data_IF_519110466256
#
_entry.id   IF_519110466256
#
_cell.length_a   1.000
_cell.length_b   1.000
_cell.length_c   1.000
_cell.angle_alpha   90.00
_cell.angle_beta   90.00
_cell.angle_gamma   90.00
#
_symmetry.space_group_name_H-M   'P 1'
#
loop_
_entity.id
_entity.type
_entity.pdbx_description
1 polymer ?
#
# COMPACT_ATOMS: atom_id res chain seq x y z
N UNK A 1 31.41 -0.37 19.31
CA UNK A 1 31.07 0.45 17.86
C UNK A 1 29.85 0.53 17.73
N UNK A 2 28.76 1.48 17.35
CA UNK A 2 27.56 1.57 17.20
C UNK A 2 27.14 0.78 15.55
N UNK A 3 27.18 0.15 15.31
CA UNK A 3 26.71 -0.74 14.45
C UNK A 3 25.88 -0.07 13.25
N UNK A 4 26.67 0.84 12.14
CA UNK A 4 25.47 1.23 10.90
C UNK A 4 24.52 0.90 10.26
N UNK A 5 23.82 -0.29 10.67
CA UNK A 5 22.89 -0.98 10.39
C UNK A 5 22.25 -1.18 11.50
N UNK A 6 20.64 -1.26 10.81
CA UNK A 6 19.35 -1.40 11.78
C UNK A 6 19.41 -2.88 12.68
N UNK A 7 19.15 -2.85 14.04
CA UNK A 7 19.28 -4.11 14.85
C UNK A 7 17.73 -5.09 14.37
N UNK A 8 17.58 -6.17 14.37
CA UNK A 8 16.77 -7.00 14.33
C UNK A 8 15.79 -6.16 15.30
N UNK A 9 14.15 -6.08 14.83
CA UNK A 9 13.12 -6.07 15.32
C UNK A 9 12.16 -7.61 15.59
N UNK A 10 11.76 -7.61 17.19
CA UNK A 10 10.85 -8.34 17.17
C UNK A 10 9.65 -8.03 17.79
N UNK A 11 8.54 -8.96 17.59
CA UNK A 11 7.47 -8.69 18.40
C UNK A 11 6.74 -9.63 19.71
N UNK A 12 6.61 -9.72 21.04
CA UNK A 12 6.83 -10.38 22.22
C UNK A 12 5.12 -10.71 21.91
N UNK A 13 4.75 -11.67 22.91
CA UNK A 13 3.43 -12.07 22.97
C UNK A 13 2.61 -11.13 23.35
N UNK A 14 2.55 -9.93 23.79
CA UNK A 14 1.32 -8.86 23.77
C UNK A 14 1.46 -8.23 22.28
N UNK A 15 2.54 -8.16 21.52
CA UNK A 15 2.70 -7.33 20.52
C UNK A 15 3.78 -6.52 20.39
N UNK A 16 4.09 -6.27 21.57
CA UNK A 16 5.04 -4.57 21.81
C UNK A 16 6.31 -5.15 20.93
N UNK A 17 6.73 -4.24 20.35
CA UNK A 17 7.83 -4.25 19.09
C UNK A 17 8.99 -4.07 20.39
N UNK A 18 10.29 -4.55 20.19
CA UNK A 18 11.15 -4.51 20.57
C UNK A 18 12.55 -4.57 19.44
N UNK A 19 13.73 -4.05 19.74
CA UNK A 19 14.82 -4.10 19.31
C UNK A 19 15.81 -5.44 19.94
N UNK A 20 16.84 -6.32 19.30
CA UNK A 20 17.57 -6.97 19.37
C UNK A 20 18.68 -6.68 18.83
N UNK A 21 20.15 -5.93 19.97
CA UNK A 21 21.38 -5.42 19.43
C UNK A 21 22.17 -6.45 19.01
N UNK A 22 21.76 -7.46 19.83
CA UNK A 22 22.78 -9.04 19.01
C UNK A 22 22.70 -9.38 17.46
N UNK A 23 21.52 -9.26 17.15
CA UNK A 23 21.51 -9.53 15.52
C UNK A 23 21.14 -8.05 14.51
N UNK A 24 21.73 -7.82 13.50
CA UNK A 24 21.40 -7.01 12.61
C UNK A 24 20.10 -7.54 11.57
N UNK A 25 19.24 -6.75 11.40
CA UNK A 25 18.21 -6.65 10.55
C UNK A 25 18.26 -7.45 9.04
N UNK A 26 17.60 -8.44 8.74
CA UNK A 26 17.77 -9.31 7.41
C UNK A 26 16.45 -8.63 6.76
N UNK A 27 16.64 -8.75 5.70
CA UNK A 27 15.51 -9.09 4.49
C UNK A 27 15.89 -10.09 3.73
N UNK A 28 14.91 -10.43 3.61
CA UNK A 28 14.79 -11.62 2.44
C UNK A 28 14.68 -11.59 0.96
N UNK A 29 15.21 -12.47 0.22
CA UNK A 29 14.80 -12.45 -1.02
C UNK A 29 14.83 -14.03 -1.64
N UNK A 30 13.70 -14.29 -1.56
CA UNK A 30 13.27 -15.78 -1.87
C UNK A 30 13.99 -16.79 -0.60
N UNK A 31 14.69 -17.49 -0.43
CA UNK A 31 14.78 -18.17 0.50
C UNK A 31 16.24 -17.81 1.46
N UNK A 32 16.76 -16.46 0.50
CA UNK A 32 18.04 -15.87 1.24
C UNK A 32 17.56 -14.66 2.00
N UNK A 33 18.68 -14.84 3.31
CA UNK A 33 18.49 -13.99 4.58
C UNK A 33 20.04 -12.86 4.19
N UNK A 34 19.59 -11.75 4.06
CA UNK A 34 21.03 -10.99 4.00
C UNK A 34 20.73 -9.97 4.74
N UNK A 35 21.40 -8.70 5.31
CA UNK A 35 21.34 -7.34 5.90
C UNK A 35 21.42 -6.46 4.79
N UNK A 36 20.38 -5.74 4.50
CA UNK A 36 20.45 -4.72 3.17
C UNK A 36 21.56 -3.49 3.51
N UNK A 37 21.87 -3.68 2.53
CA UNK A 37 23.02 -2.23 1.83
C UNK A 37 22.28 -1.14 2.49
N UNK A 38 23.08 -0.05 2.96
CA UNK A 38 22.79 1.47 3.48
C UNK A 38 21.83 1.93 2.53
N UNK A 39 22.34 1.73 1.52
CA UNK A 39 21.56 1.95 0.18
C UNK A 39 20.47 1.82 0.02
N UNK A 40 19.99 0.60 0.32
CA UNK A 40 18.88 -0.29 -0.07
C UNK A 40 17.30 0.04 1.20
N UNK A 41 18.07 0.98 2.39
CA UNK A 41 17.47 1.70 3.27
C UNK A 41 17.20 3.25 3.30
N UNK A 42 16.04 3.26 3.71
CA UNK A 42 15.18 4.58 4.18
C UNK A 42 14.57 3.87 5.71
N UNK A 43 14.53 5.26 6.26
CA UNK A 43 13.75 5.46 7.38
C UNK A 43 12.16 5.11 7.40
N UNK A 44 11.40 4.81 8.21
CA UNK A 44 10.05 4.37 7.47
C UNK A 44 9.31 5.32 7.15
N UNK A 45 8.34 5.19 5.98
CA UNK A 45 7.70 6.36 5.70
C UNK A 45 6.28 6.48 6.31
N UNK A 46 6.38 7.67 6.62
CA UNK A 46 5.32 8.15 7.35
C UNK A 46 3.96 7.71 6.69
N UNK A 47 2.99 7.37 7.77
CA UNK A 47 1.83 6.39 6.75
C UNK A 47 2.01 5.35 7.07
N UNK A 48 2.98 4.50 7.01
CA UNK A 48 3.44 3.38 6.60
C UNK A 48 2.77 2.38 8.03
N UNK A 49 2.48 1.24 8.05
CA UNK A 49 1.80 0.40 9.29
C UNK A 49 3.02 -0.80 9.55
N UNK A 50 3.21 -0.84 10.92
CA UNK A 50 3.65 -2.12 11.22
C UNK A 50 2.61 -3.52 11.62
N UNK A 51 3.49 -4.50 11.31
CA UNK A 51 2.94 -5.66 11.14
C UNK A 51 2.87 -7.20 12.08
N UNK A 52 2.68 -7.43 13.02
CA UNK A 52 3.05 -8.67 13.72
C UNK A 52 2.96 -10.01 12.69
N UNK A 53 3.83 -11.03 12.63
CA UNK A 53 3.27 -11.80 11.84
C UNK A 53 3.36 -12.83 12.54
N UNK A 54 2.12 -13.71 12.70
CA UNK A 54 1.81 -14.48 13.57
C UNK A 54 2.60 -15.81 13.37
N UNK A 55 2.80 -16.81 13.72
CA UNK A 55 3.94 -18.46 13.70
C UNK A 55 4.73 -18.18 13.36
N UNK A 56 5.45 -16.95 12.85
CA UNK A 56 6.89 -17.01 11.83
C UNK A 56 7.81 -16.29 13.38
N UNK A 57 8.99 -17.02 13.54
CA UNK A 57 9.75 -16.31 14.09
C UNK A 57 11.11 -15.45 13.90
N UNK A 58 11.15 -14.82 13.99
CA UNK A 58 12.45 -13.53 13.29
C UNK A 58 13.71 -14.14 12.84
N UNK A 59 13.94 -13.61 12.08
CA UNK A 59 15.34 -14.14 11.49
C UNK A 59 16.22 -12.91 11.38
N UNK A 60 17.16 -12.74 11.94
CA UNK A 60 18.51 -11.81 11.93
C UNK A 60 19.24 -12.11 11.43
N UNK A 61 20.63 -10.68 11.32
CA UNK A 61 22.02 -11.18 10.75
C UNK A 61 22.69 -11.35 11.82
N UNK A 62 23.87 -12.50 11.92
CA UNK A 62 24.70 -12.11 12.93
C UNK A 62 26.01 -11.29 12.75
N UNK A 63 25.99 -10.23 13.53
CA UNK A 63 27.37 -8.73 12.93
C UNK A 63 28.80 -9.55 12.87
N UNK A 64 29.12 -10.67 13.50
CA UNK A 64 30.47 -11.02 13.51
C UNK A 64 31.03 -12.08 12.29
N UNK A 65 29.60 -12.99 11.71
CA UNK A 65 29.88 -13.91 10.70
C UNK A 65 29.46 -13.59 9.60
N UNK A 66 28.15 -13.04 9.50
CA UNK A 66 27.33 -12.42 8.60
C UNK A 66 26.31 -13.30 8.38
N UNK A 67 26.10 -14.68 8.79
CA UNK A 67 25.12 -15.77 8.64
C UNK A 67 24.22 -15.37 9.36
N UNK A 68 22.84 -15.96 8.64
CA UNK A 68 21.42 -15.86 9.31
C UNK A 68 21.28 -16.90 10.17
N UNK A 69 20.71 -15.82 11.11
CA UNK A 69 20.36 -16.49 12.71
C UNK A 69 18.63 -16.21 13.46
N UNK A 70 18.45 -17.35 13.46
CA UNK A 70 16.82 -17.43 13.78
C UNK A 70 17.03 -17.04 15.29
N UNK A 71 16.15 -16.41 15.82
CA UNK A 71 15.62 -15.94 16.83
C UNK A 71 14.41 -16.59 17.40
N UNK A 72 14.44 -17.47 18.30
CA UNK A 72 13.39 -18.36 19.37
C UNK A 72 13.07 -18.34 20.98
N UNK A 73 13.80 -17.38 20.90
CA UNK A 73 13.38 -16.63 22.36
C UNK A 73 13.63 -15.27 22.36
N UNK A 74 12.58 -14.50 23.07
CA UNK A 74 12.84 -13.17 23.90
C UNK A 74 14.45 -12.73 24.16
N UNK A 75 15.07 -12.66 24.03
CA UNK A 75 16.57 -12.56 24.68
C UNK A 75 16.75 -11.55 26.02
N UNK A 76 15.74 -10.91 26.38
CA UNK A 76 15.49 -10.00 27.29
C UNK A 76 14.69 -11.23 28.46
N UNK A 77 13.63 -12.01 28.21
CA UNK A 77 12.59 -12.75 29.26
C UNK A 77 12.81 -14.00 29.19
N UNK A 78 13.39 -14.89 27.81
CA UNK A 78 13.47 -16.16 27.73
C UNK A 78 11.97 -16.84 27.16
N UNK A 79 10.93 -16.00 27.27
CA UNK A 79 9.79 -15.94 26.39
C UNK A 79 9.66 -16.56 25.23
N UNK A 80 8.99 -17.89 24.76
CA UNK A 80 9.53 -18.41 23.29
C UNK A 80 8.47 -18.10 22.45
N UNK A 81 7.30 -17.20 22.76
CA UNK A 81 6.19 -16.38 22.27
C UNK A 81 6.66 -15.12 21.48
N UNK A 82 7.00 -15.31 20.49
CA UNK A 82 7.79 -14.12 19.71
C UNK A 82 7.06 -14.06 17.96
N UNK A 83 7.28 -13.12 17.61
CA UNK A 83 7.06 -12.83 16.18
C UNK A 83 7.90 -12.10 15.78
N UNK A 84 8.34 -12.63 14.06
CA UNK A 84 8.80 -11.64 13.16
C UNK A 84 7.64 -10.17 13.14
N UNK A 85 8.30 -9.25 12.91
CA UNK A 85 7.82 -8.22 12.31
C UNK A 85 8.36 -7.17 10.98
N UNK A 86 6.90 -6.80 10.33
CA UNK A 86 7.26 -6.45 9.07
C UNK A 86 6.54 -5.23 8.63
N UNK A 87 6.93 -4.32 7.33
CA UNK A 87 6.24 -2.58 6.98
C UNK A 87 5.22 -2.81 6.04
N UNK A 88 4.49 -2.46 6.35
CA UNK A 88 3.22 -2.32 5.40
C UNK A 88 3.60 -0.77 4.91
N UNK A 89 4.48 -0.58 3.76
CA UNK A 89 4.95 0.49 3.24
C UNK A 89 3.96 1.52 2.70
N UNK A 90 4.05 2.90 3.16
CA UNK A 90 2.94 3.93 3.06
C UNK A 90 3.72 4.17 1.05
N UNK A 91 2.57 4.43 0.88
CA UNK A 91 2.19 4.93 -0.87
C UNK A 91 3.58 5.52 -1.26
N UNK A 92 3.75 5.38 -2.91
CA UNK A 92 4.92 5.91 -3.25
C UNK A 92 6.16 5.46 -3.26
N UNK A 93 6.12 4.32 -2.31
CA UNK A 93 7.56 3.20 -1.66
C UNK A 93 7.53 1.67 -2.23
N UNK A 94 8.42 1.48 -2.65
CA UNK A 94 8.71 0.26 -3.46
C UNK A 94 10.14 -0.37 -2.28
N UNK A 95 9.64 -1.82 -1.71
CA UNK A 95 9.95 -2.76 -0.95
C UNK A 95 11.31 -3.36 -2.10
N UNK A 96 12.20 -3.67 -1.05
CA UNK A 96 13.54 -4.29 -2.05
C UNK A 96 13.49 -5.91 -1.21
N UNK A 97 13.19 -5.81 -0.16
CA UNK A 97 12.85 -7.23 0.62
C UNK A 97 12.03 -7.22 1.00
N UNK A 98 11.48 -8.62 1.34
CA UNK A 98 10.71 -9.00 2.08
C UNK A 98 10.99 -9.31 3.76
N UNK A 99 10.49 -9.71 4.76
CA UNK A 99 10.88 -9.60 6.24
C UNK A 99 11.23 -11.14 6.18
N UNK A 100 12.47 -10.89 6.95
CA UNK A 100 12.84 -12.44 7.15
C UNK A 100 12.55 -12.92 8.68
N UNK A 101 11.99 -14.20 7.95
CA UNK A 101 11.64 -15.21 9.05
C UNK A 101 11.14 -16.65 8.94
N UNK A 102 11.20 -17.36 9.79
CA UNK A 102 11.14 -18.85 9.65
C UNK A 102 9.27 -19.08 9.76
N UNK A 103 8.75 -19.95 9.08
CA UNK A 103 7.32 -20.04 10.07
C UNK A 103 7.57 -21.26 10.11
N UNK A 104 6.66 -21.23 11.47
CA UNK A 104 6.11 -22.56 12.47
C UNK A 104 5.23 -23.43 11.32
N UNK A 105 4.83 -24.76 11.77
CA UNK A 105 4.41 -25.77 11.39
C UNK A 105 2.77 -25.07 11.10
N UNK A 106 2.51 -24.40 12.41
CA UNK A 106 0.89 -24.08 11.97
C UNK A 106 0.88 -22.55 12.00
N UNK A 107 2.17 -22.00 11.29
CA UNK A 107 1.60 -20.37 10.76
C UNK A 107 0.38 -20.37 10.00
N UNK A 108 -0.57 -19.28 10.51
CA UNK A 108 -1.63 -19.40 9.75
C UNK A 108 -1.30 -18.19 8.55
N UNK A 109 -2.03 -18.40 7.49
CA UNK A 109 -2.03 -18.14 6.55
C UNK A 109 -2.03 -16.35 6.31
N UNK A 110 -1.14 -15.56 5.78
CA UNK A 110 -1.34 -14.51 6.05
C UNK A 110 -2.04 -13.61 4.72
N UNK A 111 -3.15 -12.28 5.22
CA UNK A 111 -3.46 -11.73 4.11
C UNK A 111 -2.41 -11.02 3.02
N UNK A 112 -2.46 -11.32 1.71
CA UNK A 112 -1.63 -10.82 0.50
C UNK A 112 -1.27 -9.59 0.45
N UNK A 113 -0.53 -9.17 1.57
CA UNK A 113 0.18 -7.84 2.15
C UNK A 113 1.57 -7.80 1.45
N UNK A 114 2.14 -6.68 1.66
CA UNK A 114 3.76 -6.42 1.15
C UNK A 114 4.06 -6.56 2.37
N UNK A 115 5.07 -7.40 3.54
CA UNK A 115 5.56 -7.47 4.12
C UNK A 115 6.91 -7.26 4.06
N UNK A 116 7.42 -5.86 3.87
CA UNK A 116 8.66 -5.54 3.80
C UNK A 116 9.70 -5.59 5.25
N UNK A 117 11.00 -5.60 4.75
CA UNK A 117 11.61 -5.70 5.76
C UNK A 117 12.18 -4.77 6.71
N UNK A 118 12.11 -4.80 7.98
CA UNK A 118 12.27 -3.53 9.18
C UNK A 118 12.86 -4.10 10.29
N UNK A 119 13.84 -2.87 10.61
CA UNK A 119 14.74 -3.19 11.86
C UNK A 119 14.85 -1.46 12.48
N UNK A 120 15.65 -1.23 13.16
CA UNK A 120 15.42 -0.37 14.51
C UNK A 120 17.34 0.20 14.07
N UNK A 121 16.84 1.36 14.33
CA UNK A 121 18.48 2.58 14.54
C UNK A 121 17.95 3.65 14.84
N UNK A 122 19.15 4.20 15.54
CA UNK A 122 18.86 5.82 16.11
C UNK A 122 17.66 6.24 16.43
N UNK A 123 17.14 5.43 17.29
CA UNK A 123 15.30 5.73 17.60
C UNK A 123 14.69 5.77 16.49
N UNK A 124 15.07 5.21 15.59
CA UNK A 124 13.83 5.13 14.31
C UNK A 124 13.64 3.60 13.82
N UNK A 125 12.39 3.14 12.96
CA UNK A 125 12.38 2.46 12.04
C UNK A 125 12.79 2.31 10.73
N UNK A 126 13.55 1.57 10.35
CA UNK A 126 14.06 1.37 9.12
C UNK A 126 13.69 0.48 7.83
N UNK A 127 13.91 0.63 6.81
CA UNK A 127 13.10 -0.50 6.05
C UNK A 127 13.55 -1.01 4.56
N UNK A 128 13.90 -2.02 4.37
CA UNK A 128 14.42 -2.23 3.20
C UNK A 128 13.80 -1.62 2.07
N UNK A 129 13.76 -0.57 1.41
CA UNK A 129 12.84 0.04 0.64
C UNK A 129 13.52 1.33 -0.37
N UNK A 130 12.93 1.59 -1.58
CA UNK A 130 12.88 3.12 -2.20
C UNK A 130 11.71 4.05 -2.31
N UNK A 131 11.69 5.07 -2.58
CA UNK A 131 10.94 6.02 -3.00
C UNK A 131 10.54 5.86 -4.59
N UNK A 132 10.18 5.12 -4.65
CA UNK A 132 9.55 4.91 -6.42
C UNK A 132 9.08 6.41 -7.09
N UNK A 133 8.37 6.90 -6.29
CA UNK A 133 7.36 8.56 -6.69
C UNK A 133 7.80 9.38 -6.10
N UNK A 134 8.80 10.60 -6.51
CA UNK A 134 8.75 11.59 -6.22
C UNK A 134 7.92 12.44 -5.72
N UNK A 135 6.69 12.75 -6.72
CA UNK A 135 5.67 13.41 -6.53
C UNK A 135 4.88 13.22 -4.66
N UNK A 136 4.87 14.21 -4.16
CA UNK A 136 3.94 13.83 -2.75
C UNK A 136 2.56 13.91 -2.67
N UNK A 137 2.40 13.81 -4.11
CA UNK A 137 0.37 13.57 -4.24
C UNK A 137 0.01 12.18 -3.37
N UNK A 138 0.75 11.34 -2.99
CA UNK A 138 -0.16 10.60 -1.66
C UNK A 138 0.77 10.36 -0.64
N UNK A 139 1.39 11.50 0.01
CA UNK A 139 1.84 11.66 0.99
C UNK A 139 0.83 11.92 2.29
N UNK A 140 0.90 11.32 3.06
CA UNK A 140 0.00 10.99 4.09
C UNK A 140 -0.16 12.77 4.75
N UNK A 141 0.91 13.64 4.88
CA UNK A 141 0.66 14.78 5.35
C UNK A 141 -0.21 15.72 4.42
N UNK A 142 -0.40 15.15 3.28
CA UNK A 142 -1.23 16.31 2.58
C UNK A 142 -2.57 15.82 2.93
N UNK A 143 -2.97 14.55 3.74
CA UNK A 143 -4.81 14.32 3.92
C UNK A 143 -5.06 14.93 4.89
N UNK A 144 -5.77 15.94 5.21
CA UNK A 144 -6.54 16.16 6.20
C UNK A 144 -8.18 15.54 6.63
N UNK A 145 -8.42 14.38 7.32
CA UNK A 145 -9.21 13.82 6.76
C UNK A 145 -10.78 14.45 7.25
N UNK A 146 -10.95 15.79 8.19
CA UNK A 146 -12.04 16.40 8.41
C UNK A 146 -12.53 17.48 7.15
N UNK A 147 -11.58 17.78 6.14
CA UNK A 147 -12.13 18.05 5.14
C UNK A 147 -11.90 17.39 4.24
N UNK A 148 -11.48 16.37 4.24
CA UNK A 148 -12.05 14.72 3.33
C UNK A 148 -13.54 15.04 3.22
N UNK A 149 -13.80 14.67 4.39
CA UNK A 149 -14.72 14.14 4.70
C UNK A 149 -16.08 15.44 4.67
N UNK A 150 -15.88 16.24 4.53
CA UNK A 150 -16.44 17.53 4.20
C UNK A 150 -16.96 17.74 2.97
N UNK A 151 -15.58 17.65 2.00
CA UNK A 151 -15.87 17.85 0.61
C UNK A 151 -16.21 16.42 -0.18
N UNK A 152 -15.52 15.24 0.38
CA UNK A 152 -16.95 14.24 -0.25
C UNK A 152 -17.96 14.18 -0.04
N UNK A 153 -18.72 14.46 0.91
CA UNK A 153 -20.19 14.47 1.08
C UNK A 153 -20.78 15.09 0.11
N UNK A 154 -20.28 16.49 0.29
CA UNK A 154 -21.08 17.85 -0.51
C UNK A 154 -20.79 17.29 -1.72
N UNK A 155 -19.64 16.78 -2.61
CA UNK A 155 -19.76 16.24 -4.32
C UNK A 155 -20.30 15.30 -4.49
N UNK A 156 -20.54 14.08 -3.63
CA UNK A 156 -21.71 13.07 -3.73
C UNK A 156 -23.26 13.69 -3.48
N UNK A 157 -23.29 14.70 -2.59
CA UNK A 157 -24.78 15.27 -2.34
C UNK A 157 -24.76 16.07 -4.06
N UNK A 158 -24.33 16.46 -4.59
CA UNK A 158 -24.33 17.11 -5.96
C UNK A 158 -24.36 16.28 -7.10
N UNK A 159 -23.57 15.18 -7.17
CA UNK A 159 -23.78 14.69 -8.16
C UNK A 159 -24.29 12.78 -7.94
N UNK A 160 -25.43 12.74 -7.33
CA UNK A 160 -26.49 11.89 -6.91
C UNK A 160 -26.41 11.10 -7.99
N UNK A 161 -27.10 11.16 -9.18
CA UNK A 161 -26.85 10.70 -10.48
C UNK A 161 -25.90 9.69 -10.98
N UNK A 162 -24.58 10.19 -10.82
CA UNK A 162 -23.28 9.73 -10.99
C UNK A 162 -22.72 8.59 -10.25
N UNK A 163 -23.15 7.41 -10.75
CA UNK A 163 -22.37 6.52 -10.06
C UNK A 163 -21.52 5.87 -9.74
N UNK A 164 -20.68 6.58 -10.80
CA UNK A 164 -18.69 6.44 -10.54
C UNK A 164 -18.28 7.70 -9.53
N UNK A 165 -18.83 8.71 -9.72
CA UNK A 165 -18.45 9.65 -8.19
C UNK A 165 -19.10 8.96 -6.78
N UNK A 166 -20.30 8.31 -6.91
CA UNK A 166 -20.47 7.37 -5.86
C UNK A 166 -20.00 6.37 -5.42
N UNK A 167 -19.38 5.42 -6.30
CA UNK A 167 -18.10 4.65 -6.10
C UNK A 167 -16.92 5.33 -5.50
N UNK A 168 -16.61 6.34 -6.55
CA UNK A 168 -15.12 7.06 -5.62
C UNK A 168 -15.72 7.32 -4.28
N UNK A 169 -16.45 8.02 -4.10
CA UNK A 169 -16.91 7.88 -2.23
C UNK A 169 -16.91 6.88 -1.88
N UNK A 170 -16.94 5.85 -1.90
CA UNK A 170 -16.29 4.55 -0.83
C UNK A 170 -15.25 4.21 -1.02
N UNK A 171 -14.48 4.75 -1.93
CA UNK A 171 -12.81 4.24 -2.11
C UNK A 171 -12.11 5.30 -1.44
N UNK A 172 -12.70 6.54 -1.46
CA UNK A 172 -12.46 7.85 -0.66
C UNK A 172 -12.15 7.82 0.77
N UNK A 173 -13.69 7.15 1.65
CA UNK A 173 -14.20 7.40 2.90
C UNK A 173 -14.11 6.27 3.66
N UNK A 174 -14.00 4.71 3.02
CA UNK A 174 -13.76 3.52 3.22
C UNK A 174 -12.42 3.11 3.48
N UNK A 175 -11.70 2.65 1.91
CA UNK A 175 -10.51 2.33 1.77
C UNK A 175 -9.32 3.30 2.14
N UNK A 176 -9.79 4.67 2.09
CA UNK A 176 -8.81 5.63 2.09
C UNK A 176 -7.63 5.97 0.80
N UNK A 177 -8.39 5.31 -0.52
CA UNK A 177 -7.65 5.84 -2.05
C UNK A 177 -6.82 6.79 -1.77
N UNK A 178 -5.74 7.05 -1.71
CA UNK A 178 -4.66 8.99 -2.23
C UNK A 178 -5.86 9.43 -3.46
N UNK A 179 -5.68 8.72 -4.81
CA UNK A 179 -6.06 9.23 -5.66
C UNK A 179 -7.44 9.67 -5.68
N UNK A 180 -8.34 8.61 -4.90
CA UNK A 180 -10.20 9.14 -4.69
C UNK A 180 -10.15 10.68 -3.63
N UNK A 181 -9.34 10.47 -2.82
CA UNK A 181 -9.08 11.62 -1.90
C UNK A 181 -8.70 12.97 -2.55
N UNK A 182 -8.16 12.62 -3.29
CA UNK A 182 -7.10 13.69 -4.23
C UNK A 182 -8.35 14.25 -5.59
N UNK A 183 -9.01 13.51 -6.19
CA UNK A 183 -10.15 13.81 -6.48
C UNK A 183 -11.02 15.05 -5.82
N UNK A 184 -11.32 14.30 -4.76
CA UNK A 184 -12.84 15.05 -3.49
C UNK A 184 -11.95 16.31 -3.42
N UNK A 185 -10.58 16.56 -2.76
CA UNK A 185 -9.73 17.65 -2.32
C UNK A 185 -9.59 18.33 -4.01
N UNK A 186 -9.81 17.60 -5.37
CA UNK A 186 -9.67 18.85 -5.96
C UNK A 186 -8.11 19.14 -6.68
N UNK A 187 -7.82 18.07 -6.06
CA UNK A 187 -6.02 18.60 -6.61
C UNK A 187 -5.47 17.23 -7.77
N UNK A 188 -4.14 17.31 -8.05
CA UNK A 188 -3.36 16.48 -9.27
C UNK A 188 -4.25 15.21 -9.36
N UNK A 189 -4.06 14.14 -9.22
CA UNK A 189 -4.88 12.51 -9.73
C UNK A 189 -6.45 12.60 -9.63
N UNK A 190 -7.25 12.32 -10.67
CA UNK A 190 -8.34 11.87 -10.07
C UNK A 190 -8.48 10.43 -11.00
N UNK A 191 -8.84 9.38 -10.29
CA UNK A 191 -9.56 8.25 -10.62
C UNK A 191 -10.31 7.81 -11.32
N UNK A 192 -10.16 7.43 -12.77
CA UNK A 192 -11.40 6.75 -13.76
C UNK A 192 -11.78 5.64 -13.69
N UNK A 193 -12.10 4.57 -12.71
CA UNK A 193 -12.41 3.30 -12.67
C UNK A 193 -13.33 2.71 -13.47
N UNK A 194 -13.23 2.21 -14.77
CA UNK A 194 -14.29 1.75 -15.64
C UNK A 194 -14.35 0.42 -16.01
N UNK A 195 -13.77 -0.07 -15.23
CA UNK A 195 -14.44 -1.76 -15.88
C UNK A 195 -14.19 -3.04 -14.48
N UNK A 196 -15.37 -4.08 -14.74
CA UNK A 196 -15.88 -4.58 -13.76
C UNK A 196 -15.19 -6.15 -13.84
N UNK A 197 -14.74 -6.13 -14.98
CA UNK A 197 -13.64 -6.91 -15.45
C UNK A 197 -12.33 -7.35 -15.80
N UNK A 198 -11.58 -8.25 -16.14
CA UNK A 198 -10.05 -7.96 -16.09
C UNK A 198 -9.59 -8.95 -16.53
N UNK A 199 -8.47 -8.48 -17.43
CA UNK A 199 -7.94 -9.75 -18.51
C UNK A 199 -6.97 -10.48 -17.63
N UNK A 200 -6.36 -10.39 -16.49
CA UNK A 200 -5.12 -10.46 -15.77
C UNK A 200 -6.70 -11.85 -14.88
N UNK A 201 -5.26 -12.70 -14.38
CA UNK A 201 -5.54 -13.75 -13.60
C UNK A 201 -4.69 -13.85 -12.41
N UNK A 202 -4.34 -12.76 -11.97
CA UNK A 202 -3.11 -12.44 -10.33
C UNK A 202 -3.73 -13.38 -9.47
N UNK A 203 -2.41 -14.09 -8.96
CA UNK A 203 -2.85 -15.00 -7.63
C UNK A 203 -3.30 -14.30 -6.71
N UNK A 204 -2.92 -13.10 -6.39
CA UNK A 204 -2.97 -12.13 -5.20
C UNK A 204 -4.17 -10.74 -5.99
N UNK A 205 -4.95 -10.79 -6.21
CA UNK A 205 -5.98 -9.88 -7.05
C UNK A 205 -6.40 -9.06 -5.76
N UNK A 206 -6.04 -7.72 -5.65
CA UNK A 206 -6.70 -6.55 -3.90
C UNK A 206 -8.22 -6.94 -4.39
N UNK A 207 -8.66 -7.12 -5.61
CA UNK A 207 -9.97 -6.42 -6.05
C UNK A 207 -11.34 -7.79 -5.79
N UNK A 208 -10.33 -8.48 -6.39
CA UNK A 208 -11.42 -9.87 -6.86
C UNK A 208 -10.51 -11.48 -6.18
N UNK A 209 -10.87 -11.91 -5.08
CA UNK A 209 -10.46 -13.30 -4.76
C UNK A 209 -11.60 -14.46 -4.62
N UNK A 210 -11.47 -15.61 -4.91
CA UNK A 210 -12.76 -16.48 -4.24
C UNK A 210 -12.56 -16.58 -3.23
N UNK A 211 -13.88 -16.62 -2.86
CA UNK A 211 -14.13 -16.94 -0.76
C UNK A 211 -13.23 -17.54 -0.47
N UNK A 212 -12.76 -17.21 0.52
CA UNK A 212 -11.68 -18.09 1.47
C UNK A 212 -10.72 -17.09 2.32
N UNK A 213 -9.60 -18.01 2.43
CA UNK A 213 -9.12 -17.57 3.58
C UNK A 213 -8.41 -16.17 3.38
N UNK A 214 -8.24 -15.80 2.04
CA UNK A 214 -7.22 -14.00 1.76
C UNK A 214 -8.50 -13.44 1.05
N UNK A 215 -9.10 -12.79 1.90
CA UNK A 215 -10.43 -12.03 1.05
C UNK A 215 -9.65 -10.36 0.45
N UNK A 216 -10.55 -10.28 -0.64
CA UNK A 216 -10.05 -9.32 -1.42
C UNK A 216 -10.22 -7.80 -0.42
N UNK A 217 -9.32 -7.07 -0.42
CA UNK A 217 -8.54 -6.15 0.37
C UNK A 217 -10.15 -4.43 -0.18
N UNK A 218 -10.28 -4.56 -1.41
CA UNK A 218 -10.97 -3.84 -1.62
C UNK A 218 -12.04 -4.07 -2.87
N UNK A 219 -13.40 -4.06 -2.81
CA UNK A 219 -14.09 -4.74 -3.81
C UNK A 219 -14.23 -3.80 -5.29
N UNK A 220 -13.99 -4.88 -6.20
CA UNK A 220 -14.22 -4.46 -7.15
C UNK A 220 -15.54 -3.43 -7.84
N UNK A 221 -15.37 -2.67 -8.49
CA UNK A 221 -16.33 -2.23 -9.30
C UNK A 221 -17.23 -3.32 -10.08
N UNK A 222 -18.63 -2.83 -9.66
CA UNK A 222 -19.50 -3.54 -10.24
C UNK A 222 -20.58 -3.62 -11.42
N UNK A 223 -20.19 -2.30 -12.37
CA UNK A 223 -20.36 -2.01 -13.13
C UNK A 223 -19.54 -1.12 -13.97
N UNK A 224 -19.88 -1.21 -15.55
CA UNK A 224 -18.97 -0.24 -16.05
C UNK A 224 -19.82 1.22 -16.26
N UNK A 225 -19.02 2.35 -16.02
CA UNK A 225 -19.41 3.95 -15.93
C UNK A 225 -19.66 4.20 -17.42
N UNK A 226 -20.47 4.91 -18.02
CA UNK A 226 -20.99 5.56 -19.19
C UNK A 226 -20.15 6.69 -19.30
N UNK A 227 -19.79 6.79 -20.66
CA UNK A 227 -19.06 8.25 -21.14
C UNK A 227 -19.28 9.54 -20.41
N UNK A 228 -20.60 9.98 -19.94
CA UNK A 228 -20.67 10.89 -19.52
C UNK A 228 -20.24 10.94 -18.43
N UNK A 229 -21.07 9.90 -17.49
CA UNK A 229 -20.24 9.68 -15.83
C UNK A 229 -18.96 10.12 -15.65
N UNK A 230 -17.89 9.63 -16.70
CA UNK A 230 -16.07 9.53 -16.97
C UNK A 230 -16.44 11.19 -16.81
N UNK A 231 -16.88 11.58 -18.28
CA UNK A 231 -17.03 13.03 -18.26
C UNK A 231 -16.94 14.03 -17.34
N UNK A 232 -17.68 13.68 -16.56
CA UNK A 232 -18.33 14.70 -15.45
C UNK A 232 -17.77 14.77 -14.08
N UNK A 233 -16.72 13.97 -14.57
CA UNK A 233 -15.62 13.83 -12.91
C UNK A 233 -14.61 14.62 -14.04
N UNK A 234 -13.81 14.13 -15.07
CA UNK A 234 -12.75 14.17 -15.89
C UNK A 234 -12.96 16.27 -15.88
N UNK A 235 -14.11 16.41 -16.91
CA UNK A 235 -13.61 17.69 -17.32
C UNK A 235 -13.35 18.93 -16.43
N UNK A 236 -14.63 18.80 -15.20
CA UNK A 236 -14.33 19.51 -14.27
C UNK A 236 -12.98 19.75 -13.37
N UNK A 237 -12.39 18.87 -13.07
CA UNK A 237 -11.03 17.99 -13.05
C UNK A 237 -9.80 18.89 -13.49
N UNK A 238 -10.07 18.42 -14.52
CA UNK A 238 -8.96 18.92 -15.65
C UNK A 238 -8.87 20.91 -15.91
N UNK A 239 -9.97 21.33 -15.60
CA UNK A 239 -10.11 22.55 -15.82
C UNK A 239 -9.61 23.19 -14.28
N UNK A 240 -10.06 22.31 -13.23
CA UNK A 240 -9.90 23.53 -11.74
C UNK A 240 -8.41 22.44 -11.48
N UNK A 241 -8.46 21.54 -10.66
CA UNK A 241 -7.51 21.30 -10.50
C UNK A 241 -5.92 21.64 -10.78
N UNK A 242 -4.93 21.94 -9.79
CA UNK A 242 -3.69 22.05 -9.82
C UNK A 242 -2.91 20.76 -10.19
N UNK A 243 -1.70 20.76 -11.22
CA UNK A 243 -1.79 20.02 -12.33
C UNK A 243 -2.22 18.47 -12.46
N UNK A 244 -3.81 18.74 -13.16
CA UNK A 244 -4.66 17.76 -12.91
C UNK A 244 -3.91 16.73 -13.76
N UNK A 245 -3.87 15.69 -13.53
CA UNK A 245 -3.99 14.11 -14.11
C UNK A 245 -5.43 13.67 -14.47
N UNK A 246 -6.06 12.48 -15.19
CA UNK A 246 -6.88 11.53 -15.11
C UNK A 246 -6.63 10.30 -15.71
N UNK A 247 -6.87 9.11 -15.11
CA UNK A 247 -5.64 8.26 -15.06
C UNK A 247 -7.09 6.85 -15.48
N UNK A 248 -7.05 5.97 -16.19
CA UNK A 248 -8.11 4.71 -16.55
C UNK A 248 -6.47 3.53 -16.61
N UNK A 249 -6.63 3.26 -14.38
CA UNK A 249 -5.96 1.89 -13.98
C UNK A 249 -6.57 1.10 -14.21
N UNK A 250 -5.67 0.17 -14.13
CA UNK A 250 -5.96 -1.60 -14.03
C UNK A 250 -5.44 -1.78 -12.07
N UNK A 251 -6.41 -2.28 -11.52
CA UNK A 251 -6.18 -2.00 -10.22
C UNK A 251 -7.75 -2.79 -9.42
N UNK A 252 -7.83 -2.24 -8.68
CA UNK A 252 -9.66 -1.87 -7.88
C UNK A 252 -10.72 -2.13 -9.16
N UNK A 253 -10.76 -1.53 -10.33
CA UNK A 253 -11.24 -1.31 -11.37
C UNK A 253 -10.89 -1.89 -12.49
N UNK A 254 -10.72 -3.88 -12.32
CA UNK A 254 -10.43 -3.89 -13.37
C UNK A 254 -9.54 -4.16 -14.95
N UNK A 255 -9.50 -4.54 -15.82
CA UNK A 255 -8.59 -4.48 -16.96
C UNK A 255 -9.59 -2.92 -17.76
N UNK A 256 -9.01 -1.55 -18.11
CA UNK A 256 -9.83 -0.03 -18.41
C UNK A 256 -9.92 -0.46 -19.83
N UNK A 257 -8.88 -1.25 -20.31
CA UNK A 257 -9.21 -1.59 -21.73
C UNK A 257 -10.25 -2.61 -22.51
N UNK A 258 -10.24 -3.31 -21.29
CA UNK A 258 -12.16 -4.06 -21.78
C UNK A 258 -13.30 -2.78 -22.05
N UNK A 259 -13.42 -1.76 -21.81
CA UNK A 259 -13.95 -0.85 -22.20
C UNK A 259 -13.64 -0.01 -23.16
N UNK A 260 -13.06 0.19 -24.32
CA UNK A 260 -11.95 0.64 -25.22
C UNK A 260 -13.33 1.65 -25.84
N UNK A 261 -14.47 0.96 -26.01
CA UNK A 261 -15.29 2.23 -27.08
C UNK A 261 -15.98 3.41 -26.31
N UNK A 262 -16.34 2.49 -24.85
CA UNK A 262 -16.48 3.87 -24.06
C UNK A 262 -15.58 5.01 -23.07
N UNK A 263 -14.11 4.52 -23.29
CA UNK A 263 -12.97 5.42 -23.24
C UNK A 263 -12.45 6.31 -24.02
N UNK A 264 -12.53 5.66 -25.86
CA UNK A 264 -12.71 6.24 -26.57
C UNK A 264 -13.63 7.69 -26.46
N UNK A 265 -15.12 7.44 -26.27
CA UNK A 265 -16.30 8.02 -26.45
C UNK A 265 -15.81 9.01 -25.14
N UNK A 266 -15.47 8.68 -23.86
CA UNK A 266 -14.95 9.54 -23.07
C UNK A 266 -13.72 10.54 -23.04
N UNK A 267 -12.91 10.48 -23.81
CA UNK A 267 -11.93 11.04 -24.40
C UNK A 267 -12.43 12.26 -25.00
N UNK A 268 -12.93 11.48 -26.65
CA UNK A 268 -13.22 12.75 -27.29
C UNK A 268 -14.06 13.74 -26.01
N UNK A 269 -15.21 13.20 -25.05
CA UNK A 269 -16.26 14.51 -25.03
C UNK A 269 -15.50 15.10 -23.89
N UNK A 270 -14.34 14.73 -23.12
CA UNK A 270 -13.12 15.24 -22.75
C UNK A 270 -12.42 16.38 -23.29
N UNK A 271 -11.92 15.95 -24.56
CA UNK A 271 -10.68 17.02 -25.28
C UNK A 271 -11.44 17.52 -25.88
N UNK A 272 -12.70 17.92 -26.32
CA UNK A 272 -13.52 18.94 -27.09
C UNK A 272 -13.81 20.14 -26.12
N UNK A 273 -13.62 19.82 -24.57
CA UNK A 273 -14.23 20.76 -23.47
C UNK A 273 -12.73 21.24 -22.59
N UNK A 274 -11.84 20.65 -22.53
CA UNK A 274 -10.24 20.73 -21.81
C UNK A 274 -9.23 20.79 -23.23
N UNK A 275 -8.14 21.97 -22.89
CA UNK A 275 -7.07 21.63 -23.83
C UNK A 275 -6.28 20.87 -22.70
N UNK A 276 -6.13 20.65 -22.01
CA UNK A 276 -5.27 19.86 -20.53
C UNK A 276 -5.59 18.62 -20.93
#
# INVERSE_FOLDING_TARGET
MSSNKPTLVFANSKGEIRDYEGLTMAGASGELFHCPDHAELIELPEGSELFVLPGRLPVGIEPDTGEPALLDADPYTGETDISAVAAFMAPAHTAVYTAAYQSQEKAPLLPLFAYTAVGWMDGKFWVAAFRSDQDNRQDIAGFNQNLINKRTEKKLRQHRDNRLIQHLGKCCLTYGCPAARNYFLGRWEAPLPSSPACNASCVGCISLQPSGCCPSTQDRIRFAPTAREIAEIAIPHLKNAPRPVVSFGQGCEGEPLLQASTLEKSIHMIRRQTTK
#
